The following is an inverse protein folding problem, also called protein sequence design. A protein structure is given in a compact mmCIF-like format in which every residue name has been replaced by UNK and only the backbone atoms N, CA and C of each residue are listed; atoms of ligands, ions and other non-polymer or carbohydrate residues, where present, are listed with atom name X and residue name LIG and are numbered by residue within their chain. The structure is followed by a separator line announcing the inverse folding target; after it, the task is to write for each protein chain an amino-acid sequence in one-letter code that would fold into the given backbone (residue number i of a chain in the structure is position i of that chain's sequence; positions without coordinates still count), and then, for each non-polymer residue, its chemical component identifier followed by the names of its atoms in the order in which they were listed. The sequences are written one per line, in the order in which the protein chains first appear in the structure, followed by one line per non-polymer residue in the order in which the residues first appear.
data_IF_028885216733
#
_entry.id   IF_028885216733
#
_cell.length_a   1.000
_cell.length_b   1.000
_cell.length_c   1.000
_cell.angle_alpha   90.00
_cell.angle_beta   90.00
_cell.angle_gamma   90.00
#
_symmetry.space_group_name_H-M   'P 1'
#
loop_
_entity.id
_entity.type
_entity.pdbx_description
1 polymer ?
#
# COMPACT_ATOMS: atom_id res chain seq x y z
N UNK A 1 7.94 -4.82 33.05
CA UNK A 1 6.64 -5.66 31.88
C UNK A 1 6.26 -5.11 30.94
N UNK A 2 7.09 -4.92 29.64
CA UNK A 2 6.51 -3.77 28.81
C UNK A 2 5.78 -4.37 27.96
N UNK A 3 4.66 -3.79 27.37
CA UNK A 3 3.87 -4.59 26.71
C UNK A 3 4.35 -4.31 24.97
N UNK A 4 5.01 -5.29 24.14
CA UNK A 4 5.40 -4.34 23.16
C UNK A 4 4.22 -4.26 22.19
N UNK A 5 3.69 -3.16 21.70
CA UNK A 5 2.70 -3.32 20.40
C UNK A 5 3.21 -3.25 19.28
N UNK A 6 2.96 -4.69 18.64
CA UNK A 6 3.47 -4.69 17.15
C UNK A 6 2.02 -4.49 16.51
N UNK A 7 2.34 -3.45 16.00
CA UNK A 7 1.87 -2.97 14.45
C UNK A 7 1.59 -3.80 13.51
N UNK A 8 0.67 -4.85 13.86
CA UNK A 8 0.29 -5.61 12.39
C UNK A 8 -0.73 -4.85 11.07
N UNK A 9 -0.04 -5.15 10.16
CA UNK A 9 -0.95 -4.66 9.49
C UNK A 9 -2.33 -4.77 9.32
N UNK A 10 -3.61 -4.04 9.37
CA UNK A 10 -4.52 -4.25 10.49
C UNK A 10 -5.76 -4.77 9.00
N UNK A 11 -5.22 -4.78 8.02
CA UNK A 11 -6.02 -5.24 7.15
C UNK A 11 -5.88 -6.54 5.87
N UNK A 12 -4.76 -6.95 6.60
CA UNK A 12 -3.50 -8.10 5.75
C UNK A 12 -3.22 -8.08 4.15
N UNK A 13 -3.35 -6.82 4.43
CA UNK A 13 -2.97 -5.93 3.06
C UNK A 13 -1.51 -5.07 3.66
N UNK A 14 -0.24 -5.87 2.80
CA UNK A 14 0.75 -5.02 2.88
C UNK A 14 0.80 -4.11 1.76
N UNK A 15 1.06 -2.70 1.94
CA UNK A 15 1.47 -1.72 1.14
C UNK A 15 3.39 -1.46 0.79
N UNK A 16 3.53 -1.68 -0.08
CA UNK A 16 4.81 -1.53 -0.91
C UNK A 16 5.14 -0.53 -1.77
N UNK A 17 6.41 -0.11 -1.90
CA UNK A 17 6.83 1.05 -2.98
C UNK A 17 8.48 0.71 -3.55
N UNK A 18 8.15 0.27 -4.62
CA UNK A 18 9.40 -0.14 -5.72
C UNK A 18 9.86 1.34 -6.46
N UNK A 19 11.27 1.66 -6.44
CA UNK A 19 11.77 2.86 -7.25
C UNK A 19 12.10 1.82 -8.26
N UNK A 20 11.62 2.58 -9.04
CA UNK A 20 11.98 2.02 -10.54
C UNK A 20 13.30 2.72 -11.61
N UNK A 21 13.45 3.61 -10.54
CA UNK A 21 14.95 4.58 -11.06
C UNK A 21 16.34 3.74 -10.88
N UNK A 22 15.79 3.23 -9.35
CA UNK A 22 17.08 2.52 -9.27
C UNK A 22 16.91 0.47 -9.69
N UNK A 23 15.61 0.07 -9.86
CA UNK A 23 15.49 -0.89 -10.35
C UNK A 23 14.66 -1.22 -11.43
N UNK A 24 15.11 -0.75 -12.74
CA UNK A 24 14.35 -0.89 -13.98
C UNK A 24 14.17 -2.21 -14.25
N UNK A 25 14.64 -3.11 -14.09
CA UNK A 25 14.74 -4.74 -14.79
C UNK A 25 13.69 -5.50 -13.69
N UNK A 26 13.52 -4.99 -12.81
CA UNK A 26 11.75 -5.43 -11.82
C UNK A 26 10.63 -4.59 -12.32
N UNK A 27 10.93 -3.55 -12.83
CA UNK A 27 9.35 -2.83 -13.50
C UNK A 27 9.39 -3.24 -14.66
N UNK A 28 10.42 -3.64 -15.77
CA UNK A 28 10.51 -3.76 -16.60
C UNK A 28 9.30 -5.05 -16.80
N UNK A 29 9.89 -6.05 -15.87
CA UNK A 29 9.48 -7.59 -15.61
C UNK A 29 8.04 -7.73 -15.44
N UNK A 30 7.65 -6.26 -14.31
CA UNK A 30 6.33 -6.44 -13.77
C UNK A 30 5.29 -5.62 -14.81
N UNK A 31 5.97 -5.21 -16.35
CA UNK A 31 5.09 -4.61 -17.18
C UNK A 31 4.93 -3.10 -16.44
N UNK A 32 5.22 -2.37 -15.75
CA UNK A 32 5.08 -0.89 -15.30
C UNK A 32 5.57 0.02 -16.27
N UNK A 33 4.43 0.86 -16.98
CA UNK A 33 4.37 1.44 -18.39
C UNK A 33 4.66 2.92 -17.88
N UNK A 34 4.43 3.09 -16.94
CA UNK A 34 4.40 4.60 -16.90
C UNK A 34 3.96 4.84 -15.22
N UNK A 35 4.50 5.78 -14.33
CA UNK A 35 5.12 6.23 -13.34
C UNK A 35 3.90 7.27 -12.80
N UNK A 36 3.03 7.14 -11.45
CA UNK A 36 3.16 5.77 -10.65
C UNK A 36 2.09 5.18 -11.20
N UNK A 37 2.30 3.95 -10.89
CA UNK A 37 1.12 2.85 -11.28
C UNK A 37 1.14 1.53 -10.11
N UNK A 38 0.03 1.28 -9.61
CA UNK A 38 -0.24 0.60 -8.17
C UNK A 38 -0.91 -0.63 -9.05
N UNK A 39 -0.24 -1.53 -8.55
CA UNK A 39 -0.86 -3.23 -8.84
C UNK A 39 -0.89 -3.96 -7.39
N UNK A 40 -1.64 -4.44 -7.48
CA UNK A 40 -2.02 -5.36 -6.05
C UNK A 40 -1.72 -6.99 -6.76
N UNK A 41 -1.21 -7.53 -6.23
CA UNK A 41 -0.69 -8.90 -6.11
C UNK A 41 -1.16 -9.81 -5.22
N UNK A 42 -1.74 -11.26 -5.08
CA UNK A 42 -2.17 -11.63 -4.49
C UNK A 42 -1.23 -13.04 -4.62
N UNK A 43 -0.66 -14.05 -3.27
CA UNK A 43 0.06 -15.32 -3.25
C UNK A 43 1.15 -14.97 -4.57
N UNK A 44 1.83 -13.89 -4.61
CA UNK A 44 2.66 -13.48 -5.98
C UNK A 44 2.08 -13.29 -7.15
N UNK A 45 0.72 -13.24 -7.37
CA UNK A 45 -0.21 -13.11 -9.35
C UNK A 45 -0.47 -12.06 -8.71
N UNK A 46 0.15 -11.19 -10.18
CA UNK A 46 -0.46 -10.19 -10.26
C UNK A 46 -2.12 -10.28 -10.11
N UNK A 47 -2.67 -9.55 -9.93
CA UNK A 47 -4.50 -9.44 -9.73
C UNK A 47 -4.94 -8.38 -11.16
N UNK A 48 -4.85 -7.00 -10.46
CA UNK A 48 -5.42 -5.94 -10.79
C UNK A 48 -4.80 -4.49 -10.74
N UNK A 49 -4.01 -3.45 -11.95
CA UNK A 49 -3.86 -2.53 -12.01
C UNK A 49 -5.12 -1.27 -11.07
N UNK A 50 -4.74 -0.83 -9.93
CA UNK A 50 -5.63 0.18 -9.71
C UNK A 50 -6.04 1.59 -10.90
N UNK A 51 -7.31 1.55 -11.19
CA UNK A 51 -7.38 2.66 -11.91
C UNK A 51 -8.43 3.62 -11.60
N UNK A 52 -8.06 4.65 -12.13
CA UNK A 52 -8.84 6.06 -11.86
C UNK A 52 -8.17 7.10 -11.43
N UNK A 53 -8.85 8.05 -10.76
CA UNK A 53 -8.22 9.03 -9.65
C UNK A 53 -7.34 8.41 -8.41
N UNK A 54 -6.74 8.98 -8.12
CA UNK A 54 -5.43 8.61 -6.94
C UNK A 54 -6.32 9.50 -6.16
N UNK A 55 -7.23 9.03 -5.46
CA UNK A 55 -7.90 9.46 -4.08
C UNK A 55 -7.42 8.27 -2.96
N UNK A 56 -7.74 9.28 -2.11
CA UNK A 56 -7.77 7.97 -0.68
C UNK A 56 -9.01 7.31 -0.66
N UNK A 57 -10.29 8.10 -0.63
CA UNK A 57 -11.47 7.12 -0.89
C UNK A 57 -11.57 6.11 -1.50
N UNK A 58 -11.14 6.16 -2.98
CA UNK A 58 -10.52 5.02 -3.91
C UNK A 58 -10.38 4.14 -3.64
N UNK A 59 -8.93 4.47 -3.51
CA UNK A 59 -8.18 2.98 -2.78
C UNK A 59 -8.01 2.52 -1.75
N UNK A 60 -8.67 3.35 -0.85
CA UNK A 60 -9.32 2.33 0.03
C UNK A 60 -10.67 0.95 -0.26
N UNK A 61 -11.72 1.81 -0.73
CA UNK A 61 -12.29 0.63 -1.86
C UNK A 61 -12.07 -0.05 -2.36
N UNK A 62 -10.96 0.23 -3.08
CA UNK A 62 -10.09 -0.71 -3.88
C UNK A 62 -9.54 -2.03 -3.00
N UNK A 63 -8.86 -1.35 -2.45
CA UNK A 63 -8.20 -2.52 -1.07
C UNK A 63 -8.71 -3.45 -0.40
N UNK A 64 -10.39 -2.77 0.41
CA UNK A 64 -11.26 -3.32 0.66
C UNK A 64 -12.08 -4.97 -0.27
N UNK A 65 -11.85 -4.68 -1.72
CA UNK A 65 -12.20 -5.80 -2.52
C UNK A 65 -10.81 -6.92 -2.14
N UNK A 66 -10.06 -6.65 -1.80
CA UNK A 66 -8.77 -7.72 -2.23
C UNK A 66 -8.55 -7.94 -0.27
N UNK A 67 -8.90 -7.14 0.10
CA UNK A 67 -8.29 -7.80 2.63
C UNK A 67 -9.47 -9.13 2.46
N UNK A 68 -8.78 -9.31 2.95
CA UNK A 68 -9.29 -10.84 4.09
C UNK A 68 -10.43 -10.22 4.93
N UNK A 69 -11.18 -10.71 5.03
CA UNK A 69 -12.79 -10.85 6.15
C UNK A 69 -12.33 -10.18 7.46
N UNK A 70 -11.36 -11.01 7.80
CA UNK A 70 -10.69 -10.97 9.10
C UNK A 70 -10.13 -10.25 9.70
N UNK A 71 -10.14 -8.85 9.26
CA UNK A 71 -9.83 -6.87 9.00
C UNK A 71 -10.21 -6.74 10.03
N UNK A 72 -9.87 -6.14 11.40
CA UNK A 72 -10.97 -4.98 11.94
C UNK A 72 -10.62 -4.20 10.98
N UNK A 73 -11.78 -3.27 10.86
CA UNK A 73 -12.03 -1.84 9.77
C UNK A 73 -11.23 -0.75 10.93
N UNK A 74 -10.10 -0.30 9.69
CA UNK A 74 -9.67 0.67 10.36
C UNK A 74 -10.82 1.89 10.65
N UNK A 75 -11.37 2.42 12.10
CA UNK A 75 -12.18 3.44 12.11
C UNK A 75 -11.41 4.73 12.11
N UNK A 76 -11.00 5.46 10.69
CA UNK A 76 -10.04 6.63 10.77
C UNK A 76 -11.50 7.90 11.19
N UNK A 77 -11.90 7.70 12.37
CA UNK A 77 -12.73 8.62 12.51
C UNK A 77 -11.95 9.83 12.31
N UNK A 78 -12.54 10.67 11.82
CA UNK A 78 -12.68 12.01 11.44
C UNK A 78 -11.44 12.80 11.48
N UNK A 79 -10.86 13.33 10.60
CA UNK A 79 -10.20 14.33 10.38
C UNK A 79 -10.71 14.98 8.90
N UNK A 80 -11.04 16.15 8.94
CA UNK A 80 -11.18 16.84 7.41
C UNK A 80 -10.35 17.51 6.73
N UNK A 81 -10.30 18.06 5.40
CA UNK A 81 -9.76 18.61 4.36
C UNK A 81 -9.62 19.86 4.65
N UNK A 82 -8.01 20.15 5.29
CA UNK A 82 -7.19 21.57 4.90
C UNK A 82 -5.86 20.97 4.66
N UNK A 83 -5.27 21.31 3.78
CA UNK A 83 -3.68 21.89 3.13
C UNK A 83 -3.10 22.59 4.59
N UNK A 84 -1.81 22.57 4.37
CA UNK A 84 -0.78 22.11 4.27
C UNK A 84 0.38 21.76 5.75
N UNK A 85 1.35 20.64 4.86
CA UNK A 85 2.57 20.71 6.24
C UNK A 85 3.32 19.95 7.55
N UNK A 86 3.77 18.77 7.36
CA UNK A 86 4.07 18.27 8.52
C UNK A 86 4.57 16.73 8.75
N UNK A 87 4.89 16.16 8.74
CA UNK A 87 5.68 14.75 9.19
C UNK A 87 4.90 13.66 9.00
N UNK A 88 4.92 12.54 8.41
CA UNK A 88 4.65 11.42 7.79
C UNK A 88 4.95 10.30 9.08
N UNK A 89 4.97 10.19 9.98
CA UNK A 89 5.02 8.74 10.78
C UNK A 89 4.12 8.57 11.88
N UNK A 90 3.20 7.49 12.21
CA UNK A 90 3.31 6.19 12.80
C UNK A 90 2.04 5.13 12.70
N UNK A 91 2.87 4.24 12.24
CA UNK A 91 2.14 3.00 11.50
C UNK A 91 1.77 2.39 10.79
N UNK A 92 1.44 3.27 9.74
CA UNK A 92 1.36 2.84 8.28
C UNK A 92 2.79 2.38 7.17
N UNK A 93 3.40 1.50 7.80
CA UNK A 93 4.62 1.05 7.41
C UNK A 93 4.40 0.89 5.70
N UNK A 94 4.89 1.22 5.08
CA UNK A 94 5.04 1.15 3.64
C UNK A 94 6.38 0.28 3.77
N UNK A 95 6.46 -0.93 2.91
CA UNK A 95 8.00 -2.00 3.19
C UNK A 95 8.00 -1.10 1.39
N UNK A 96 9.86 -1.05 1.59
CA UNK A 96 10.20 -0.96 0.30
C UNK A 96 10.48 -2.12 -0.34
N UNK A 97 10.15 -2.46 -1.73
CA UNK A 97 10.34 -3.50 -2.23
C UNK A 97 11.68 -3.36 -3.47
N UNK A 98 12.66 -4.21 -3.36
CA UNK A 98 13.73 -4.65 -4.24
C UNK A 98 13.76 -6.45 -4.40
N UNK A 99 15.22 -6.51 -5.30
CA UNK A 99 15.10 -7.75 -5.85
C UNK A 99 15.32 -8.66 -4.84
N UNK A 100 15.26 -8.79 -3.68
CA UNK A 100 15.84 -10.10 -2.79
C UNK A 100 14.36 -10.16 -2.06
N UNK A 101 13.13 -9.11 -1.95
CA UNK A 101 11.86 -9.27 -1.64
C UNK A 101 10.86 -9.83 -2.59
N UNK A 102 10.53 -9.94 -3.18
CA UNK A 102 9.96 -10.02 -4.65
C UNK A 102 9.36 -11.69 -4.38
#
# INVERSE_FOLDING_TARGET
MGRTCKGQPQDGIQLAQVNCAAHGDLCNAHNAKGYPQMNIYKDGEYKETFKGARDLSRLKDFLKKYANPSAPEPTHSVVSEEEPTQIYDSSGTVSVLDDSNF
#
